data_IF_092596891001
#
_entry.id   IF_092596891001
#
_cell.length_a   1.000
_cell.length_b   1.000
_cell.length_c   1.000
_cell.angle_alpha   90.00
_cell.angle_beta   90.00
_cell.angle_gamma   90.00
#
_symmetry.space_group_name_H-M   'P 1'
#
loop_
_entity.id
_entity.type
_entity.pdbx_description
1 polymer ?
#
# COMPACT_ATOMS: atom_id res chain seq x y z
N UNK A 1 13.22 0.52 -7.11
CA UNK A 1 12.14 1.12 -6.43
C UNK A 1 12.41 2.71 -6.48
N UNK A 2 12.41 3.31 -5.30
CA UNK A 2 12.51 4.95 -5.19
C UNK A 2 13.87 5.45 -6.07
N UNK A 3 15.09 4.90 -5.76
CA UNK A 3 16.53 5.33 -6.21
C UNK A 3 16.31 5.02 -7.65
N UNK A 4 16.24 4.37 -8.34
CA UNK A 4 15.46 3.87 -9.66
C UNK A 4 14.85 4.73 -10.48
N UNK A 5 13.75 5.36 -9.71
CA UNK A 5 12.40 5.81 -10.74
C UNK A 5 11.30 5.20 -10.70
N UNK A 6 11.61 4.67 -9.64
CA UNK A 6 10.17 3.10 -10.23
C UNK A 6 8.93 3.58 -9.53
N UNK A 7 9.42 4.30 -8.52
CA UNK A 7 7.86 5.27 -7.33
C UNK A 7 8.83 6.56 -7.40
N UNK A 8 7.51 7.27 -7.38
CA UNK A 8 7.76 8.57 -6.89
C UNK A 8 7.53 9.41 -5.33
N UNK A 9 6.79 8.09 -4.59
CA UNK A 9 6.34 8.65 -3.22
C UNK A 9 7.17 7.17 -2.12
N UNK A 10 7.33 8.15 -1.03
CA UNK A 10 7.75 7.16 0.03
C UNK A 10 7.13 6.98 0.91
N UNK A 11 6.68 6.27 1.89
CA UNK A 11 5.78 6.90 3.17
C UNK A 11 6.82 7.32 4.32
N UNK A 12 6.37 8.53 4.53
CA UNK A 12 7.24 9.22 5.73
C UNK A 12 7.25 8.05 7.06
N UNK A 13 7.88 8.34 7.94
CA UNK A 13 7.85 7.72 9.66
C UNK A 13 6.31 7.85 10.12
N UNK A 14 5.88 8.81 9.89
CA UNK A 14 4.31 9.18 10.31
C UNK A 14 2.98 8.60 9.55
N UNK A 15 3.59 8.32 8.12
CA UNK A 15 2.14 7.36 7.30
C UNK A 15 2.85 5.84 8.07
N UNK A 16 4.23 5.42 8.04
CA UNK A 16 3.81 4.61 8.96
C UNK A 16 3.44 4.05 10.62
N UNK A 17 3.49 5.20 11.18
CA UNK A 17 2.76 5.08 12.11
C UNK A 17 1.11 4.94 12.28
N UNK A 18 0.68 6.28 11.16
CA UNK A 18 -0.80 5.82 10.92
C UNK A 18 -1.37 4.30 10.25
N UNK A 19 -0.17 3.94 9.30
CA UNK A 19 -0.41 2.83 9.09
C UNK A 19 -0.68 1.59 10.01
N UNK A 20 0.11 1.83 11.03
CA UNK A 20 0.13 0.73 12.47
C UNK A 20 -0.68 0.74 13.32
N UNK A 21 -1.70 1.79 13.10
CA UNK A 21 -2.55 2.36 14.27
C UNK A 21 -4.10 2.26 13.54
N UNK A 22 -4.13 2.70 11.76
CA UNK A 22 -5.26 1.66 11.39
C UNK A 22 -4.84 0.03 11.46
N UNK A 23 -4.39 -0.34 10.89
CA UNK A 23 -3.74 -2.11 11.31
C UNK A 23 -4.80 -2.13 12.63
N UNK A 24 -4.48 -1.98 13.47
CA UNK A 24 -4.96 -2.18 15.15
C UNK A 24 -6.91 -2.02 15.17
N UNK A 25 -6.80 -0.61 14.64
CA UNK A 25 -7.95 0.09 14.69
C UNK A 25 -9.12 -1.38 13.52
N UNK A 26 -8.71 -1.54 12.28
CA UNK A 26 -9.19 -2.23 11.37
C UNK A 26 -8.57 -4.09 11.48
N UNK A 27 -8.07 -4.35 12.24
CA UNK A 27 -7.85 -5.84 12.25
C UNK A 27 -7.19 -6.29 10.52
N UNK A 28 -6.97 -5.54 9.76
CA UNK A 28 -6.20 -5.65 8.64
C UNK A 28 -4.94 -5.01 8.23
N UNK A 29 -3.90 -5.90 7.94
CA UNK A 29 -2.46 -4.78 7.34
C UNK A 29 -2.71 -4.42 6.10
N UNK A 30 -3.32 -5.41 5.34
CA UNK A 30 -3.80 -4.94 3.42
C UNK A 30 -4.59 -4.03 3.56
N UNK A 31 -5.45 -3.67 4.08
CA UNK A 31 -6.62 -2.85 4.21
C UNK A 31 -6.29 -0.90 4.60
N UNK A 32 -5.37 -1.26 5.95
CA UNK A 32 -5.11 -0.30 6.41
C UNK A 32 -3.69 0.08 5.69
N UNK A 33 -2.82 -0.71 4.66
CA UNK A 33 -2.27 -0.27 3.43
C UNK A 33 -2.39 0.33 2.59
N UNK A 34 -3.45 -0.20 2.29
CA UNK A 34 -4.43 0.95 1.11
C UNK A 34 -4.48 2.65 1.39
N UNK A 35 -5.47 2.42 3.16
CA UNK A 35 -6.04 3.43 3.11
C UNK A 35 -4.75 4.72 3.30
N UNK A 36 -3.54 4.47 3.83
CA UNK A 36 -2.37 4.83 4.45
C UNK A 36 -1.55 4.87 3.24
N UNK A 37 -0.90 4.18 2.59
CA UNK A 37 -0.09 4.61 1.24
C UNK A 37 -0.65 4.95 0.03
N UNK A 38 -1.05 2.80 -0.55
CA UNK A 38 -1.33 2.84 -1.81
C UNK A 38 -2.38 3.91 -2.40
N UNK A 39 -3.19 4.10 -1.82
CA UNK A 39 -4.24 5.21 -2.77
C UNK A 39 -3.63 6.57 -2.95
N UNK A 40 -2.53 7.10 -2.07
CA UNK A 40 -1.90 8.08 -2.57
C UNK A 40 -0.76 8.19 -3.93
N UNK A 41 -0.73 6.88 -4.15
CA UNK A 41 0.30 6.21 -4.99
C UNK A 41 -0.46 6.46 -6.74
N UNK A 42 0.49 7.05 -7.37
CA UNK A 42 -0.10 7.70 -8.86
C UNK A 42 -0.53 6.18 -9.06
N UNK A 43 -1.54 5.87 -10.00
CA UNK A 43 -2.10 4.83 -10.89
C UNK A 43 -0.74 3.87 -11.78
N UNK A 44 -0.23 4.16 -11.96
CA UNK A 44 0.84 3.36 -12.63
C UNK A 44 2.00 3.10 -12.20
N UNK A 45 2.30 3.53 -10.66
CA UNK A 45 3.01 3.10 -9.42
C UNK A 45 2.11 1.74 -8.69
N UNK A 46 1.30 1.72 -8.95
CA UNK A 46 0.09 0.90 -8.02
C UNK A 46 0.28 -0.86 -8.00
N UNK A 47 0.63 -1.32 -9.22
CA UNK A 47 0.57 -2.45 -9.58
C UNK A 47 2.30 -2.61 -8.57
N UNK A 48 2.95 -1.93 -9.38
CA UNK A 48 4.71 -2.31 -8.63
C UNK A 48 4.40 -2.52 -7.35
N UNK A 49 3.83 -1.21 -6.53
CA UNK A 49 3.49 -1.23 -5.22
C UNK A 49 3.18 -2.48 -4.53
N UNK A 50 1.60 -2.81 -4.97
CA UNK A 50 0.96 -3.90 -4.63
C UNK A 50 2.24 -6.00 -4.58
N UNK A 51 3.31 -5.66 -5.70
CA UNK A 51 4.06 -6.62 -5.55
C UNK A 51 4.89 -6.54 -4.75
N UNK A 52 5.61 -5.21 -4.33
CA UNK A 52 6.26 -5.06 -3.12
C UNK A 52 5.56 -5.71 -1.85
N UNK A 53 3.97 -5.26 -1.73
CA UNK A 53 3.49 -5.82 -0.57
C UNK A 53 3.28 -7.32 -0.65
N UNK A 54 2.94 -7.94 -1.76
CA UNK A 54 3.02 -9.22 -1.92
C UNK A 54 4.47 -9.97 -1.01
N UNK A 55 5.81 -9.52 -1.83
CA UNK A 55 6.54 -10.05 -1.60
C UNK A 55 7.23 -9.58 -0.27
N UNK A 56 6.94 -8.85 0.52
CA UNK A 56 7.06 -8.90 1.87
C UNK A 56 5.74 -9.72 3.12
N UNK A 57 4.76 -9.88 2.49
CA UNK A 57 3.81 -9.64 3.40
C UNK A 57 3.52 -11.77 3.28
N UNK A 58 3.62 -12.21 1.74
CA UNK A 58 3.25 -13.28 1.09
C UNK A 58 1.68 -13.16 0.42
N UNK A 59 0.99 -12.05 0.75
CA UNK A 59 -0.39 -11.59 0.80
C UNK A 59 -0.81 -11.06 -0.46
N UNK A 60 -1.53 -11.21 -1.23
CA UNK A 60 -2.00 -10.28 -2.18
C UNK A 60 -2.98 -9.26 -1.20
N UNK A 61 -2.62 -7.80 -1.84
CA UNK A 61 -3.54 -7.04 -1.49
C UNK A 61 -4.78 -6.89 -1.71
N UNK A 62 -5.79 -6.53 -0.40
CA UNK A 62 -7.02 -6.95 -0.58
C UNK A 62 -8.15 -6.08 -2.04
N UNK A 63 -8.21 -7.23 -3.15
CA UNK A 63 -8.57 -5.82 -4.00
C UNK A 63 -9.45 -4.49 -3.76
N UNK A 64 -9.36 -3.86 -4.22
CA UNK A 64 -9.44 -2.79 -4.65
C UNK A 64 -10.86 -1.90 -4.85
N UNK A 65 -11.83 -2.07 -4.66
CA UNK A 65 -13.17 -1.27 -4.57
C UNK A 65 -13.13 -0.71 -6.33
N UNK A 66 -12.85 -1.56 -7.35
CA UNK A 66 -13.15 -1.51 -8.79
C UNK A 66 -13.80 -3.17 -9.38
N UNK A 67 -14.88 -3.16 -8.67
CA UNK A 67 -15.56 -4.08 -9.48
C UNK A 67 -15.52 -4.36 -10.89
N UNK A 68 -14.96 -5.68 -10.91
CA UNK A 68 -14.99 -6.52 -12.17
C UNK A 68 -16.36 -6.33 -12.46
N UNK A 69 -16.79 -5.09 -13.93
CA UNK A 69 -18.32 -5.39 -14.30
C UNK A 69 -17.44 -5.91 -15.69
#
# INVERSE_FOLDING_TARGET
GFINGDISTVMSPRTVITWAQNAAIFGSVGFSFRLSFLNKCDEAERTLVAEYYQRVFGEDLPEGAAKKR
#
